data_IF_595042589391
#
_entry.id   IF_595042589391
#
_cell.length_a   1.000
_cell.length_b   1.000
_cell.length_c   1.000
_cell.angle_alpha   90.00
_cell.angle_beta   90.00
_cell.angle_gamma   90.00
#
_symmetry.space_group_name_H-M   'P 1'
#
loop_
_entity.id
_entity.type
_entity.pdbx_description
1 polymer ?
#
# COMPACT_ATOMS: atom_id res chain seq x y z
N UNK A 1 1.60 16.64 24.45
CA UNK A 1 2.13 17.38 23.27
C UNK A 1 3.31 16.59 22.77
N UNK A 2 3.66 16.20 21.84
CA UNK A 2 4.84 15.53 21.75
C UNK A 2 5.58 16.34 20.69
N UNK A 3 6.78 16.56 21.07
CA UNK A 3 8.05 17.70 20.21
C UNK A 3 9.23 17.33 20.01
N UNK A 4 8.71 16.40 18.96
CA UNK A 4 10.20 15.87 17.99
C UNK A 4 9.78 15.37 16.64
N UNK A 5 10.37 15.96 15.49
CA UNK A 5 11.03 15.71 14.40
C UNK A 5 10.75 14.29 13.77
N UNK A 6 10.73 13.21 15.11
CA UNK A 6 10.68 11.71 14.47
C UNK A 6 9.08 11.54 14.63
N UNK A 7 7.77 12.11 15.06
CA UNK A 7 6.93 11.40 15.17
C UNK A 7 6.05 11.99 13.64
N UNK A 8 6.51 12.49 12.54
CA UNK A 8 6.61 13.10 11.45
C UNK A 8 6.36 11.69 10.05
N UNK A 9 6.19 10.28 10.52
CA UNK A 9 6.60 9.83 9.60
C UNK A 9 5.61 8.34 10.07
N UNK A 10 5.06 8.60 10.73
CA UNK A 10 3.73 7.40 11.62
C UNK A 10 2.20 8.08 11.12
N UNK A 11 1.39 8.14 10.30
CA UNK A 11 -0.14 8.11 10.25
C UNK A 11 -0.46 9.48 9.94
N UNK A 12 0.07 9.71 9.06
CA UNK A 12 -1.40 10.82 7.87
C UNK A 12 -2.36 10.48 7.88
N UNK A 13 -2.86 9.53 8.24
CA UNK A 13 -4.36 8.62 8.52
C UNK A 13 -5.10 9.75 9.07
N UNK A 14 -6.61 9.66 7.71
CA UNK A 14 -7.29 10.65 8.25
C UNK A 14 -8.58 9.71 8.47
N UNK A 15 -8.67 9.46 9.88
CA UNK A 15 -9.85 8.74 10.55
C UNK A 15 -11.19 9.31 10.06
N UNK A 16 -11.64 10.13 10.03
CA UNK A 16 -12.78 11.27 9.52
C UNK A 16 -13.11 11.02 8.35
N UNK A 17 -12.31 10.68 7.63
CA UNK A 17 -12.63 10.57 5.73
C UNK A 17 -12.11 8.69 5.50
N UNK A 18 -12.58 8.21 6.65
CA UNK A 18 -12.06 7.18 6.00
C UNK A 18 -13.28 5.66 5.36
N UNK A 19 -12.80 5.83 4.31
CA UNK A 19 -13.92 4.83 3.25
C UNK A 19 -13.40 3.78 3.05
N UNK A 20 -14.42 2.54 3.02
CA UNK A 20 -14.15 1.27 2.57
C UNK A 20 -15.07 1.53 1.37
N UNK A 21 -14.55 1.54 -0.13
CA UNK A 21 -14.64 1.50 -0.69
C UNK A 21 -14.98 0.14 -1.61
N UNK A 22 -14.21 -1.57 -1.35
CA UNK A 22 -14.66 -2.63 -1.89
C UNK A 22 -13.48 -3.44 -1.66
N UNK A 23 -13.87 -4.22 -0.86
CA UNK A 23 -12.41 -5.29 -0.73
C UNK A 23 -11.75 -5.54 -1.59
N UNK A 24 -10.35 -5.28 -2.29
CA UNK A 24 -9.46 -5.37 -0.44
C UNK A 24 -9.36 -3.66 -0.01
N UNK A 25 -9.90 -2.82 -1.40
CA UNK A 25 -9.56 -1.51 -1.25
C UNK A 25 -10.30 -0.47 -0.11
N UNK A 26 -9.43 0.70 0.61
CA UNK A 26 -10.18 1.47 1.33
C UNK A 26 -9.42 2.63 0.79
N UNK A 27 -10.17 4.13 1.23
CA UNK A 27 -9.35 5.26 1.38
C UNK A 27 -9.52 6.16 2.38
N UNK A 28 -8.82 7.10 2.64
CA UNK A 28 -8.74 8.20 3.38
C UNK A 28 -9.04 9.87 2.62
N UNK A 29 -8.66 10.84 2.79
CA UNK A 29 -8.28 12.35 2.03
C UNK A 29 -6.66 12.17 1.43
N UNK A 30 -6.21 11.58 2.16
CA UNK A 30 -4.34 11.77 2.60
C UNK A 30 -3.78 10.83 1.84
N UNK A 31 -4.55 9.07 1.64
CA UNK A 31 -4.33 7.82 1.31
C UNK A 31 -5.18 6.83 0.67
N UNK A 32 -4.70 6.00 -0.32
CA UNK A 32 -5.24 4.65 -0.73
C UNK A 32 -4.81 3.67 0.28
N UNK A 33 -5.64 2.38 -0.04
CA UNK A 33 -4.91 1.06 1.54
C UNK A 33 -5.58 0.17 0.06
N UNK A 34 -4.76 -1.07 0.69
CA UNK A 34 -4.88 -2.42 0.07
C UNK A 34 -4.83 -3.55 1.42
N UNK A 35 -5.95 -3.70 2.18
CA UNK A 35 -5.96 -4.12 3.28
C UNK A 35 -5.81 -3.65 4.75
N UNK A 36 -4.26 -3.46 5.03
CA UNK A 36 -3.65 -2.76 5.94
C UNK A 36 -2.53 -2.13 5.47
N UNK A 37 -2.31 -1.83 4.10
CA UNK A 37 -0.95 -1.27 3.69
C UNK A 37 -1.62 0.14 2.66
N UNK A 38 -1.08 1.42 2.98
CA UNK A 38 -1.43 2.06 2.49
C UNK A 38 -0.38 1.81 0.74
N UNK A 39 -1.14 2.41 -0.18
CA UNK A 39 -0.57 2.51 -1.53
C UNK A 39 0.08 3.88 -2.10
N UNK A 40 1.42 3.75 -2.49
CA UNK A 40 1.74 5.09 -3.49
C UNK A 40 0.39 4.85 -4.21
N UNK A 41 0.00 6.35 -4.33
CA UNK A 41 -1.07 6.68 -5.32
C UNK A 41 -0.52 8.29 -5.68
N UNK A 42 -0.71 8.79 -6.66
CA UNK A 42 -0.50 9.88 -7.07
C UNK A 42 -1.65 11.15 -7.05
N UNK A 43 -2.74 10.60 -7.21
CA UNK A 43 -3.77 11.42 -6.87
C UNK A 43 -5.14 10.92 -6.06
N UNK A 44 -5.09 10.60 -4.88
CA UNK A 44 -6.21 9.82 -4.07
C UNK A 44 -7.87 10.33 -4.56
N UNK A 45 -7.59 11.55 -4.64
CA UNK A 45 -9.34 11.95 -5.65
C UNK A 45 -9.93 10.73 -6.56
N UNK A 46 -8.70 10.79 -7.61
CA UNK A 46 -8.63 10.19 -8.78
C UNK A 46 -8.95 8.31 -8.41
N UNK A 47 -8.30 8.28 -6.95
CA UNK A 47 -8.68 6.83 -6.70
C UNK A 47 -9.77 5.85 -7.22
N UNK A 48 -9.75 4.92 -7.83
CA UNK A 48 -10.86 4.19 -7.94
C UNK A 48 -10.91 2.32 -8.06
N UNK A 49 -11.97 1.80 -7.62
CA UNK A 49 -11.85 0.28 -7.62
C UNK A 49 -12.29 -0.57 -9.16
N UNK A 50 -11.88 -1.06 -10.09
CA UNK A 50 -12.18 -1.59 -11.09
C UNK A 50 -13.14 -2.81 -10.93
N UNK A 51 -11.88 -3.57 -9.94
CA UNK A 51 -12.76 -5.13 -9.46
C UNK A 51 -12.48 -5.12 -7.87
N UNK A 52 -13.21 -5.85 -7.40
CA UNK A 52 -12.77 -6.30 -5.67
C UNK A 52 -12.71 -7.90 -5.87
N UNK A 53 -12.36 -7.85 -4.19
CA UNK A 53 -12.02 -9.59 -4.70
C UNK A 53 -12.92 -9.71 -3.37
N UNK A 54 -12.70 -11.57 -2.68
CA UNK A 54 -12.94 -12.39 -1.58
C UNK A 54 -11.78 -12.65 -0.88
N UNK A 55 -10.71 -12.65 -1.67
CA UNK A 55 -9.42 -12.98 -1.28
C UNK A 55 -8.94 -12.29 -0.19
N UNK A 56 -8.10 -12.93 1.07
CA UNK A 56 -7.51 -11.92 1.87
C UNK A 56 -6.05 -12.95 2.38
N UNK A 57 -4.67 -12.39 2.13
CA UNK A 57 -3.79 -13.16 2.73
C UNK A 57 -2.76 -12.49 3.90
N UNK A 58 -3.34 -13.58 4.76
CA UNK A 58 -2.33 -12.84 5.88
C UNK A 58 -0.61 -13.40 5.82
N UNK A 59 -0.24 -12.30 6.18
CA UNK A 59 1.86 -12.59 5.82
C UNK A 59 2.63 -12.13 7.22
N UNK A 60 3.43 -12.87 7.72
CA UNK A 60 4.20 -11.40 8.76
C UNK A 60 5.05 -10.28 7.33
N UNK A 61 5.03 -9.17 8.11
CA UNK A 61 5.57 -8.13 7.51
C UNK A 61 7.29 -8.70 6.87
N UNK A 62 7.79 -9.28 7.47
CA UNK A 62 9.02 -10.14 7.02
C UNK A 62 8.85 -11.16 5.53
N UNK A 63 7.75 -11.80 5.86
CA UNK A 63 7.60 -12.47 4.73
C UNK A 63 6.95 -11.69 3.70
N UNK A 64 6.19 -10.53 3.82
CA UNK A 64 5.52 -9.89 2.53
C UNK A 64 6.59 -8.83 2.11
N UNK A 65 7.43 -8.12 2.96
CA UNK A 65 8.47 -7.73 2.24
C UNK A 65 9.51 -8.33 1.67
N UNK A 66 10.17 -9.45 1.98
CA UNK A 66 11.27 -10.42 1.89
C UNK A 66 12.04 -9.93 3.05
N UNK A 67 12.95 -11.22 2.90
CA UNK A 67 14.36 -10.73 4.15
C UNK A 67 15.32 -9.65 3.66
N UNK A 68 15.86 -9.09 4.02
CA UNK A 68 17.25 -8.44 3.71
C UNK A 68 18.25 -8.85 3.05
N UNK A 69 18.26 -10.85 3.26
CA UNK A 69 18.94 -11.36 2.96
C UNK A 69 18.94 -12.23 1.37
N UNK A 70 17.32 -11.96 0.82
CA UNK A 70 16.75 -12.09 0.04
C UNK A 70 17.52 -11.59 -1.43
N UNK A 71 17.95 -11.95 -2.52
CA UNK A 71 18.09 -10.80 -3.58
C UNK A 71 17.37 -10.25 -3.81
N UNK A 72 17.52 -9.15 -3.64
CA UNK A 72 16.29 -8.34 -3.81
C UNK A 72 16.16 -7.75 -5.67
N UNK A 73 15.36 -8.60 -6.32
CA UNK A 73 15.19 -8.40 -7.35
C UNK A 73 14.65 -6.69 -7.80
N UNK A 74 15.34 -5.87 -8.57
CA UNK A 74 14.69 -4.78 -8.14
C UNK A 74 14.60 -4.28 -9.63
N UNK A 75 14.08 -5.57 -10.65
CA UNK A 75 13.89 -4.97 -11.83
C UNK A 75 12.59 -4.28 -11.91
N UNK A 76 11.59 -4.49 -11.13
CA UNK A 76 10.12 -4.05 -11.40
C UNK A 76 10.21 -2.36 -10.24
N UNK A 77 9.54 -1.15 -10.78
CA UNK A 77 9.34 0.04 -10.41
C UNK A 77 8.49 -0.60 -8.65
N UNK A 78 7.58 -1.45 -8.76
CA UNK A 78 7.14 -2.03 -7.68
C UNK A 78 8.32 -2.74 -6.16
N UNK A 79 8.99 -3.57 -6.94
CA UNK A 79 9.64 -3.82 -5.88
C UNK A 79 11.37 -3.18 -5.36
N UNK A 80 11.59 -1.30 -6.20
CA UNK A 80 12.36 -0.05 -5.90
C UNK A 80 11.35 0.40 -4.74
N UNK A 81 9.73 0.42 -4.91
CA UNK A 81 8.77 1.27 -4.31
C UNK A 81 8.35 0.93 -3.13
N UNK A 82 8.52 -0.67 -3.23
CA UNK A 82 8.12 -1.71 -2.01
C UNK A 82 9.28 -1.81 -0.92
N UNK A 83 10.56 -1.52 -1.36
CA UNK A 83 11.05 -1.28 -0.04
C UNK A 83 11.38 -0.19 0.87
N UNK A 84 11.46 0.85 0.04
CA UNK A 84 12.22 2.46 0.06
C UNK A 84 11.14 3.19 0.41
N UNK A 85 9.81 2.64 0.21
CA UNK A 85 8.40 3.53 0.34
C UNK A 85 7.55 3.00 1.66
N UNK A 86 7.19 1.89 1.46
CA UNK A 86 7.27 0.85 2.60
C UNK A 86 7.75 0.80 3.78
N UNK A 87 9.14 0.48 3.94
CA UNK A 87 10.30 0.90 5.31
C UNK A 87 9.81 2.04 5.90
N UNK A 88 10.15 2.94 5.00
CA UNK A 88 10.27 4.44 5.83
C UNK A 88 8.99 5.05 6.17
N UNK A 89 7.82 4.52 5.37
CA UNK A 89 6.09 5.12 6.36
C UNK A 89 5.77 3.85 6.77
N UNK A 90 5.72 2.59 6.80
CA UNK A 90 5.23 0.99 8.19
C UNK A 90 6.27 0.94 8.68
N UNK A 91 7.76 0.91 8.78
CA UNK A 91 8.51 0.17 9.27
C UNK A 91 8.72 -0.09 11.26
N UNK A 92 7.18 0.81 11.90
CA UNK A 92 7.24 0.36 13.27
C UNK A 92 5.86 0.22 13.52
N UNK A 93 5.20 -0.41 12.69
CA UNK A 93 3.68 -0.58 13.27
C UNK A 93 2.88 -1.76 13.15
N UNK A 94 3.14 -2.69 12.44
CA UNK A 94 2.28 -4.11 12.18
C UNK A 94 3.51 -5.41 11.98
N UNK A 95 3.03 -6.44 13.35
CA UNK A 95 3.60 -7.41 12.94
C UNK A 95 3.62 -8.37 11.54
N UNK A 96 1.89 -7.70 11.24
CA UNK A 96 1.49 -9.34 10.39
C UNK A 96 0.40 -7.80 8.98
N UNK A 97 0.41 -8.20 8.15
CA UNK A 97 -0.03 -7.49 6.89
C UNK A 97 -0.97 -8.27 6.32
N UNK A 98 -2.49 -7.68 6.01
CA UNK A 98 -3.34 -8.28 5.55
C UNK A 98 -3.59 -7.58 3.96
N UNK A 99 -3.54 -8.21 3.07
CA UNK A 99 -3.38 -7.85 1.87
C UNK A 99 -4.38 -8.75 0.89
N UNK A 100 -4.43 -8.12 -0.47
CA UNK A 100 -4.90 -9.45 -1.72
C UNK A 100 -4.00 -9.27 -2.78
N UNK A 101 -4.03 -10.63 -3.84
CA UNK A 101 -3.12 -10.23 -5.26
C UNK A 101 -4.42 -10.10 -6.53
N UNK A 102 -5.36 -10.05 -6.04
CA UNK A 102 -6.59 -9.84 -7.13
C UNK A 102 -7.21 -9.23 -7.52
N UNK A 103 -7.87 -8.36 -6.10
CA UNK A 103 -8.34 -6.89 -7.03
C UNK A 103 -7.58 -5.94 -7.78
N UNK A 104 -8.71 -5.02 -8.40
CA UNK A 104 -7.93 -4.17 -9.62
C UNK A 104 -8.16 -2.75 -9.44
N UNK A 105 -7.62 -1.88 -8.90
CA UNK A 105 -7.66 0.08 -9.13
C UNK A 105 -7.12 0.61 -9.56
N UNK A 106 -7.19 1.60 -9.94
CA UNK A 106 -6.16 2.57 -10.63
C UNK A 106 -6.55 4.19 -10.35
N UNK A 107 -5.63 4.89 -11.04
CA UNK A 107 -6.17 6.37 -10.62
C UNK A 107 -6.03 6.80 -12.90
N UNK A 108 -5.75 8.08 -12.45
CA UNK A 108 -5.52 8.55 -14.04
C UNK A 108 -4.53 8.10 -14.75
N UNK A 109 -3.59 7.58 -14.04
CA UNK A 109 -2.09 7.40 -14.21
C UNK A 109 -1.33 6.24 -14.25
N UNK A 110 -1.77 5.61 -13.15
CA UNK A 110 -1.52 4.65 -11.85
C UNK A 110 -2.38 3.15 -12.35
N UNK A 111 -2.13 1.95 -12.41
CA UNK A 111 -3.13 0.57 -12.14
C UNK A 111 -2.32 -0.58 -11.02
N UNK A 112 -3.53 -1.08 -10.52
CA UNK A 112 -2.97 -1.62 -9.41
C UNK A 112 -3.60 -2.67 -9.17
N UNK A 113 -2.57 -4.49 -9.35
CA UNK A 113 -3.51 -5.40 -9.20
C UNK A 113 -3.22 -5.80 -7.48
N UNK A 114 -4.17 -5.96 -7.18
CA UNK A 114 -4.01 -6.42 -5.48
C UNK A 114 -3.20 -5.17 -5.06
N UNK A 115 -2.22 -5.20 -4.29
CA UNK A 115 -1.57 -4.24 -3.52
C UNK A 115 0.11 -3.75 -4.36
N UNK A 116 -0.07 -4.05 -5.47
CA UNK A 116 1.02 -3.85 -6.41
C UNK A 116 1.00 -3.30 -7.61
N UNK A 117 1.72 -1.43 -8.17
CA UNK A 117 1.70 -1.28 -8.89
C UNK A 117 2.03 -2.39 -9.64
N UNK A 118 1.00 -1.98 -11.49
CA UNK A 118 1.17 -2.63 -12.43
C UNK A 118 1.64 -1.52 -13.78
N UNK A 119 3.02 -1.61 -14.15
CA UNK A 119 3.28 -0.99 -15.41
C UNK A 119 2.82 -1.11 -16.17
N UNK A 120 1.71 -0.24 -17.28
CA UNK A 120 1.26 -0.26 -18.31
C UNK A 120 2.17 -0.96 -19.03
N UNK A 121 2.56 -2.15 -20.03
CA UNK A 121 3.98 -2.25 -21.46
C UNK A 121 2.76 -1.51 -21.99
N UNK A 122 3.29 -0.35 -22.47
CA UNK A 122 3.16 0.20 -23.93
C UNK A 122 4.23 -0.52 -24.97
#
# INVERSE_FOLDING_TARGET
MCTSRECDLSADADPNSFGVLKFPYSKDNNDAYCGNLPLYVDDVSKFEVVEGTGTAIMSSVYGFLGAESDRIDKSSEYERNKHEYNRKKYGLITDAVLYSEDGKAKTDTLTYKGCKLIEDKR
#
